data_IF_838494925873
#
_entry.id   IF_838494925873
#
_cell.length_a   1.000
_cell.length_b   1.000
_cell.length_c   1.000
_cell.angle_alpha   90.00
_cell.angle_beta   90.00
_cell.angle_gamma   90.00
#
_symmetry.space_group_name_H-M   'P 1'
#
loop_
_entity.id
_entity.type
_entity.pdbx_description
1 polymer ?
#
# COMPACT_ATOMS: atom_id res chain seq x y z
N UNK A 1 -11.96 -13.68 18.52
CA UNK A 1 -10.15 -13.21 18.41
C UNK A 1 -10.73 -11.73 17.98
N UNK A 2 -10.26 -10.81 18.54
CA UNK A 2 -10.74 -9.12 18.04
C UNK A 2 -9.54 -8.95 16.33
N UNK A 3 -10.34 -8.15 16.00
CA UNK A 3 -9.69 -7.38 14.89
C UNK A 3 -8.44 -6.90 15.15
N UNK A 4 -9.08 -6.32 16.20
CA UNK A 4 -7.69 -5.34 17.27
C UNK A 4 -6.28 -6.00 17.52
N UNK A 5 -6.81 -7.26 17.80
CA UNK A 5 -5.50 -8.01 17.80
C UNK A 5 -4.15 -7.96 17.41
N UNK A 6 -3.06 -6.98 18.06
CA UNK A 6 -1.68 -7.03 17.36
C UNK A 6 -1.34 -8.18 16.44
N UNK A 7 -1.80 -9.46 17.00
CA UNK A 7 -0.92 -10.42 16.23
C UNK A 7 -1.79 -10.39 14.79
N UNK A 8 -3.22 -10.15 14.50
CA UNK A 8 -3.76 -10.25 13.66
C UNK A 8 -3.21 -8.93 12.39
N UNK A 9 -2.84 -7.50 12.92
CA UNK A 9 -2.02 -6.92 12.09
C UNK A 9 -1.02 -7.33 11.89
N UNK A 10 0.14 -7.82 12.61
CA UNK A 10 0.79 -8.14 12.26
C UNK A 10 1.18 -9.18 11.16
N UNK A 11 0.17 -10.18 11.01
CA UNK A 11 -0.21 -11.35 10.08
C UNK A 11 -0.67 -10.57 9.27
N UNK A 12 -1.25 -9.81 8.87
CA UNK A 12 -1.89 -9.11 7.33
C UNK A 12 -0.37 -8.45 6.63
N UNK A 13 0.20 -7.82 8.04
CA UNK A 13 1.36 -7.16 7.40
C UNK A 13 2.21 -8.17 6.02
N UNK A 14 2.71 -9.06 7.20
CA UNK A 14 3.71 -9.96 6.70
C UNK A 14 3.32 -11.18 5.22
N UNK A 15 1.11 -11.33 5.45
CA UNK A 15 0.46 -11.88 4.51
C UNK A 15 0.80 -11.29 3.28
N UNK A 16 0.34 -10.23 3.13
CA UNK A 16 0.19 -8.83 2.28
C UNK A 16 1.20 -8.21 1.44
N UNK A 17 2.41 -8.28 2.21
CA UNK A 17 4.06 -8.12 1.80
C UNK A 17 4.32 -9.52 1.16
N UNK A 18 4.38 -10.49 1.45
CA UNK A 18 4.86 -11.60 0.60
C UNK A 18 4.33 -12.08 -1.14
N UNK A 19 2.97 -11.57 -0.12
CA UNK A 19 1.70 -11.60 -1.77
C UNK A 19 2.09 -10.41 -2.79
N UNK A 20 2.57 -8.87 -2.15
CA UNK A 20 2.95 -7.77 -3.34
C UNK A 20 4.56 -8.55 -3.94
N UNK A 21 5.51 -9.47 -3.08
CA UNK A 21 6.48 -9.53 -3.41
C UNK A 21 6.42 -10.64 -4.25
N UNK A 22 5.20 -11.66 -4.45
CA UNK A 22 5.17 -12.66 -5.37
C UNK A 22 4.61 -11.89 -6.61
N UNK A 23 3.53 -11.28 -6.77
CA UNK A 23 3.13 -10.08 -7.67
C UNK A 23 3.70 -9.88 -8.41
N UNK A 24 5.16 -9.54 -7.64
CA UNK A 24 6.29 -8.67 -8.60
C UNK A 24 7.89 -9.60 -8.90
N UNK A 25 7.18 -10.67 -8.85
CA UNK A 25 8.81 -11.96 -9.14
C UNK A 25 8.46 -12.01 -10.71
N UNK A 26 9.91 -11.45 -11.10
CA UNK A 26 10.14 -11.72 -12.67
C UNK A 26 9.24 -10.55 -13.28
N UNK A 27 8.98 -9.43 -12.41
CA UNK A 27 7.95 -8.70 -13.15
C UNK A 27 8.86 -7.34 -13.53
N UNK A 28 8.82 -6.16 -14.25
CA UNK A 28 10.09 -5.29 -14.85
C UNK A 28 8.31 -3.99 -14.32
N UNK A 29 9.21 -3.35 -14.54
CA UNK A 29 8.68 -1.94 -14.07
C UNK A 29 7.36 -1.78 -14.77
N UNK A 30 7.90 -2.05 -16.89
CA UNK A 30 6.90 -1.76 -17.72
C UNK A 30 5.83 -2.48 -17.23
N UNK A 31 5.62 -3.71 -16.84
CA UNK A 31 5.12 -4.98 -16.40
C UNK A 31 3.96 -3.94 -16.01
N UNK A 32 4.00 -2.93 -14.75
CA UNK A 32 3.07 -2.69 -13.88
C UNK A 32 2.49 -1.17 -14.98
N UNK A 33 2.94 -0.65 -15.95
CA UNK A 33 2.13 0.27 -16.51
C UNK A 33 1.61 -0.29 -17.61
N UNK A 34 1.86 -1.44 -17.95
CA UNK A 34 1.01 -2.21 -19.20
C UNK A 34 -0.17 -3.31 -18.64
N UNK A 35 0.20 -3.58 -17.04
CA UNK A 35 -0.78 -4.41 -16.69
C UNK A 35 -1.71 -4.14 -15.72
N UNK A 36 -2.64 -3.56 -15.52
CA UNK A 36 -3.55 -2.57 -14.84
C UNK A 36 -3.81 -3.48 -13.73
N UNK A 37 -4.28 -4.39 -14.06
CA UNK A 37 -4.61 -5.39 -12.70
C UNK A 37 -3.48 -5.78 -11.95
N UNK A 38 -2.37 -5.54 -12.57
CA UNK A 38 -1.16 -6.37 -11.92
C UNK A 38 -0.91 -4.64 -10.91
N UNK A 39 -0.97 -4.04 -11.38
CA UNK A 39 -0.92 -2.18 -10.25
C UNK A 39 -2.21 -2.41 -9.45
N UNK A 40 -2.84 -2.30 -9.67
CA UNK A 40 -3.97 -2.26 -9.11
C UNK A 40 -3.91 -3.56 -7.92
N UNK A 41 -3.61 -4.73 -7.90
CA UNK A 41 -3.46 -5.68 -7.07
C UNK A 41 -2.07 -5.80 -6.01
N UNK A 42 -1.30 -4.74 -6.71
CA UNK A 42 -0.30 -4.56 -5.77
C UNK A 42 -0.23 -3.25 -4.67
N UNK A 43 -1.02 -2.80 -5.41
CA UNK A 43 -1.74 -1.23 -4.87
C UNK A 43 -2.31 -1.61 -3.37
N UNK A 44 -3.20 -2.76 -3.61
CA UNK A 44 -3.94 -2.92 -2.45
C UNK A 44 -3.50 -3.64 -1.42
N UNK A 45 -2.43 -4.05 -2.02
CA UNK A 45 -1.55 -5.13 -0.79
C UNK A 45 -1.22 -4.53 -0.42
N UNK A 46 0.18 -3.01 -0.98
CA UNK A 46 0.44 -2.14 0.15
C UNK A 46 -0.84 -1.08 0.78
N UNK A 47 -2.01 -0.87 0.39
CA UNK A 47 -2.93 -0.60 1.57
C UNK A 47 -2.98 -1.04 2.78
N UNK A 48 -2.76 -2.25 2.11
CA UNK A 48 -3.53 -3.28 3.70
C UNK A 48 -2.48 -3.40 4.09
N UNK A 49 -0.94 -3.30 4.06
CA UNK A 49 0.12 -3.79 5.18
C UNK A 49 0.51 -2.45 5.61
N UNK A 50 0.00 -0.74 5.15
CA UNK A 50 0.02 0.34 5.30
C UNK A 50 -1.12 0.83 6.67
N UNK A 51 -2.22 -0.09 5.94
CA UNK A 51 -3.84 0.06 7.34
C UNK A 51 -3.36 -0.42 8.49
N UNK A 52 -2.59 -1.85 8.34
CA UNK A 52 -2.20 -2.78 9.39
C UNK A 52 -1.27 -2.27 10.63
N UNK A 53 -0.45 -1.24 9.56
CA UNK A 53 0.92 -0.97 10.74
C UNK A 53 0.20 0.24 11.13
N UNK A 54 -0.39 1.24 10.31
CA UNK A 54 -0.80 2.23 11.58
C UNK A 54 -1.81 2.07 12.61
N UNK A 55 -2.61 0.46 12.90
CA UNK A 55 -3.31 0.05 14.06
C UNK A 55 -2.14 -0.68 14.61
N UNK A 56 -1.12 -0.86 14.53
CA UNK A 56 0.16 -1.87 15.90
C UNK A 56 -0.43 -0.86 16.62
N UNK A 57 -0.18 -1.41 17.96
CA UNK A 57 -0.04 -0.31 19.06
C UNK A 57 1.68 0.32 19.22
N UNK A 58 2.02 1.54 19.84
CA UNK A 58 3.56 1.73 19.93
C UNK A 58 4.46 0.31 20.79
N UNK A 59 4.25 0.42 21.71
CA UNK A 59 4.66 -0.54 22.51
C UNK A 59 5.00 -2.07 21.71
N UNK A 60 4.04 -3.00 20.95
CA UNK A 60 4.62 -3.98 20.10
C UNK A 60 5.73 -2.70 18.64
N UNK A 61 5.53 -2.03 18.21
CA UNK A 61 6.77 -1.64 17.55
C UNK A 61 7.80 -1.16 17.87
N UNK A 62 7.96 -1.10 18.81
CA UNK A 62 9.21 -0.58 19.49
C UNK A 62 9.34 -2.19 19.55
N UNK A 63 9.20 -3.11 19.98
CA UNK A 63 9.57 -4.55 19.86
C UNK A 63 10.12 -4.76 18.64
N UNK A 64 9.68 -4.71 17.47
CA UNK A 64 10.16 -4.82 16.28
C UNK A 64 10.32 -3.79 15.67
N UNK A 65 11.18 -2.79 16.45
CA UNK A 65 11.80 -1.47 15.86
C UNK A 65 12.75 -1.33 14.53
N UNK A 66 13.25 -2.59 14.39
CA UNK A 66 14.09 -2.80 12.76
C UNK A 66 12.97 -2.40 11.43
N UNK A 67 11.67 -3.08 11.80
CA UNK A 67 10.30 -2.64 11.09
C UNK A 67 10.31 -0.93 10.98
N UNK A 68 10.79 -0.15 9.52
CA UNK A 68 10.29 1.31 9.40
C UNK A 68 9.18 1.52 9.59
N UNK A 69 8.41 1.85 10.56
CA UNK A 69 7.23 1.86 10.65
C UNK A 69 6.26 3.38 9.86
N UNK A 70 6.61 4.21 10.54
CA UNK A 70 6.83 5.30 9.50
C UNK A 70 6.81 5.30 8.12
N UNK A 71 7.65 5.13 7.54
CA UNK A 71 7.88 4.68 6.35
C UNK A 71 6.76 4.19 5.48
N UNK A 72 6.32 2.85 6.11
CA UNK A 72 5.55 1.74 5.71
C UNK A 72 3.92 2.54 5.50
N UNK A 73 3.44 3.69 6.88
CA UNK A 73 2.48 4.49 6.74
C UNK A 73 2.54 5.51 5.64
N UNK A 74 3.66 6.10 5.74
CA UNK A 74 3.84 7.23 4.56
C UNK A 74 3.67 6.83 3.39
N UNK A 75 4.32 5.55 3.02
CA UNK A 75 4.21 5.41 1.71
C UNK A 75 3.15 4.85 1.20
N UNK A 76 1.91 4.09 2.15
CA UNK A 76 0.55 3.70 1.91
C UNK A 76 0.35 5.26 1.67
N UNK A 77 0.02 6.61 2.62
CA UNK A 77 -0.72 7.76 2.19
C UNK A 77 -0.16 7.80 0.67
N UNK A 78 1.15 7.96 0.15
CA UNK A 78 1.70 8.49 -0.92
C UNK A 78 1.14 7.84 -2.00
N UNK A 79 0.93 6.65 -1.97
CA UNK A 79 0.54 5.53 -2.77
C UNK A 79 -1.27 6.30 -2.95
N UNK A 80 -2.13 6.09 -1.59
CA UNK A 80 -2.89 6.21 -2.25
C UNK A 80 -3.40 7.46 -2.76
N UNK A 81 -2.88 8.70 -2.56
CA UNK A 81 -2.80 10.21 -3.17
C UNK A 81 -2.95 9.60 -4.70
N UNK A 82 -1.27 8.63 -4.74
CA UNK A 82 -0.73 9.29 -6.44
C UNK A 82 -1.98 8.35 -7.43
N UNK A 83 -2.50 7.12 -6.53
CA UNK A 83 -3.88 6.49 -7.02
C UNK A 83 -5.15 7.01 -7.77
N UNK A 84 -5.20 8.08 -6.87
CA UNK A 84 -6.48 8.98 -6.96
C UNK A 84 -6.57 9.57 -8.13
N UNK A 85 -4.98 10.18 -8.02
CA UNK A 85 -4.80 11.14 -9.33
C UNK A 85 -5.03 10.63 -10.06
N UNK A 86 -3.54 9.31 -10.57
CA UNK A 86 -4.01 8.65 -11.48
C UNK A 86 -5.36 8.39 -12.21
N UNK A 87 -6.33 8.09 -11.22
CA UNK A 87 -7.68 7.72 -11.70
C UNK A 87 -8.31 8.43 -12.35
N UNK A 88 -8.44 9.95 -11.53
CA UNK A 88 -8.93 11.14 -11.87
C UNK A 88 -8.42 11.67 -13.38
N UNK A 89 -6.81 11.26 -13.22
CA UNK A 89 -6.64 11.74 -15.22
C UNK A 89 -7.21 10.82 -16.00
N UNK A 90 -7.19 9.25 -15.85
CA UNK A 90 -7.74 8.70 -16.79
C UNK A 90 -9.56 8.52 -16.80
N UNK A 91 -9.81 9.26 -16.12
CA UNK A 91 -11.47 9.31 -16.63
C UNK A 91 -11.75 10.75 -17.22
N UNK A 92 -10.56 11.29 -17.01
CA UNK A 92 -10.38 12.18 -18.44
C UNK A 92 -11.77 13.45 -17.60
N UNK A 93 -11.95 13.59 -16.44
CA UNK A 93 -12.67 14.16 -15.54
C UNK A 93 -11.74 15.35 -15.09
N UNK A 94 -11.39 15.72 -15.57
CA UNK A 94 -10.16 16.75 -15.40
C UNK A 94 -10.31 17.89 -15.14
N UNK A 95 -10.48 17.62 -14.58
CA UNK A 95 -10.31 18.57 -14.07
C UNK A 95 -9.24 19.14 -14.23
N UNK A 96 -9.62 20.22 -14.81
CA UNK A 96 -9.18 20.20 -14.50
C UNK A 96 -7.69 20.69 -14.21
N UNK A 97 -7.90 21.18 -14.05
CA UNK A 97 -7.38 21.78 -13.29
C UNK A 97 -7.03 21.31 -12.56
N UNK A 98 -7.45 20.83 -12.46
CA UNK A 98 -6.89 20.28 -12.31
C UNK A 98 -6.03 20.39 -11.72
N UNK A 99 -5.80 20.23 -12.35
CA UNK A 99 -4.82 20.33 -12.08
C UNK A 99 -4.26 19.94 -12.09
N UNK A 100 -3.76 20.21 -12.21
CA UNK A 100 -2.99 19.69 -11.83
C UNK A 100 -2.67 20.08 -11.27
N UNK A 101 -2.15 19.73 -11.13
CA UNK A 101 -1.99 19.86 -10.43
C UNK A 101 -1.63 19.78 -10.24
#
# INVERSE_FOLDING_TARGET
MSRDDPNVRLRHMMDYSREAVSLLRDRKRADLDSERTLGLAILRCVEIVGEAASRVPVEIQQRYHNIPWPQIVGMRNRLVHGYESWITTLSGARSPKICPR
#
